data_IF_235159209969
#
_entry.id   IF_235159209969
#
_cell.length_a   1.000
_cell.length_b   1.000
_cell.length_c   1.000
_cell.angle_alpha   90.00
_cell.angle_beta   90.00
_cell.angle_gamma   90.00
#
_symmetry.space_group_name_H-M   'P 1'
#
loop_
_entity.id
_entity.type
_entity.pdbx_description
1 polymer ?
#
# COMPACT_ATOMS: atom_id res chain seq x y z
N UNK A 1 -26.92 -34.58 -2.57
CA UNK A 1 -26.01 -34.17 -2.76
C UNK A 1 -25.11 -32.39 -2.78
N UNK A 2 -24.91 -31.72 -1.84
CA UNK A 2 -24.55 -30.50 -2.05
C UNK A 2 -22.95 -30.37 -2.86
N UNK A 3 -22.94 -29.71 -3.84
CA UNK A 3 -21.53 -29.44 -4.12
C UNK A 3 -20.99 -28.39 -3.57
N UNK A 4 -20.41 -28.45 -2.67
CA UNK A 4 -19.66 -27.57 -1.60
C UNK A 4 -18.43 -27.29 -3.11
N UNK A 5 -19.22 -26.32 -3.65
CA UNK A 5 -18.32 -25.11 -4.30
C UNK A 5 -16.83 -24.48 -2.87
N UNK A 6 -15.89 -24.90 -3.02
CA UNK A 6 -14.72 -24.46 -2.56
C UNK A 6 -14.32 -23.43 -3.21
N UNK A 7 -15.13 -22.13 -2.41
CA UNK A 7 -15.03 -20.91 -3.08
C UNK A 7 -15.03 -20.32 -1.73
N UNK A 8 -13.21 -20.29 -1.23
CA UNK A 8 -12.66 -19.25 -0.26
C UNK A 8 -13.52 -17.83 -0.16
N UNK A 9 -14.55 -17.59 0.54
CA UNK A 9 -15.09 -16.20 1.20
C UNK A 9 -14.07 -15.91 2.46
N UNK A 10 -13.46 -15.01 2.15
CA UNK A 10 -12.98 -13.71 3.41
C UNK A 10 -13.72 -12.67 3.73
N UNK A 11 -14.45 -13.10 4.87
CA UNK A 11 -14.75 -12.26 5.73
C UNK A 11 -14.66 -11.03 6.63
N UNK A 12 -12.76 -11.31 6.19
CA UNK A 12 -12.25 -10.27 6.66
C UNK A 12 -10.80 -10.28 5.46
N UNK A 13 -10.80 -8.57 5.48
CA UNK A 13 -9.46 -8.16 4.19
C UNK A 13 -8.35 -7.47 5.47
N UNK A 14 -7.69 -7.66 5.33
CA UNK A 14 -6.39 -7.12 6.35
C UNK A 14 -5.42 -5.99 5.12
N UNK A 15 -4.76 -5.31 5.67
CA UNK A 15 -3.73 -4.19 5.10
C UNK A 15 -2.88 -4.30 6.13
N UNK A 16 -1.61 -4.97 5.60
CA UNK A 16 -0.42 -5.02 6.67
C UNK A 16 0.92 -4.00 5.26
N UNK A 17 1.64 -3.31 6.09
CA UNK A 17 2.80 -2.46 5.60
C UNK A 17 4.20 -3.31 6.25
N UNK A 18 5.16 -3.31 5.24
CA UNK A 18 6.34 -4.16 6.24
C UNK A 18 7.67 -3.29 5.16
N UNK A 19 8.15 -2.56 5.98
CA UNK A 19 9.45 -1.55 5.91
C UNK A 19 10.21 -2.67 5.09
N UNK A 20 11.33 -2.39 4.33
CA UNK A 20 12.55 -2.86 4.22
C UNK A 20 13.54 -2.85 5.44
N UNK A 21 14.34 -4.02 5.54
CA UNK A 21 15.50 -4.19 6.78
C UNK A 21 16.54 -3.43 6.25
N UNK A 22 16.87 -2.57 4.90
CA UNK A 22 17.78 -1.84 4.27
C UNK A 22 17.53 -0.41 4.07
N UNK A 23 16.24 -0.07 4.73
CA UNK A 23 16.11 1.64 4.65
C UNK A 23 16.79 1.97 6.07
N UNK A 24 17.70 2.78 5.67
CA UNK A 24 18.67 3.67 6.36
C UNK A 24 18.59 4.72 6.88
N UNK A 25 17.10 5.06 6.57
CA UNK A 25 16.43 6.82 7.33
C UNK A 25 17.61 8.10 7.22
N UNK A 26 17.93 7.99 6.03
CA UNK A 26 19.54 9.22 6.08
C UNK A 26 18.89 9.68 4.88
N UNK A 27 19.02 10.72 5.34
CA UNK A 27 19.49 12.23 3.70
C UNK A 27 19.92 11.08 2.67
N UNK A 28 18.74 11.42 1.85
CA UNK A 28 19.26 10.91 -0.10
C UNK A 28 19.21 9.89 -0.32
N UNK A 29 18.67 8.95 0.99
CA UNK A 29 18.63 7.16 0.71
C UNK A 29 17.54 6.62 0.14
N UNK A 30 17.47 5.49 -0.63
CA UNK A 30 16.07 4.72 -1.17
C UNK A 30 15.80 4.55 0.43
N UNK A 31 14.47 3.97 0.01
CA UNK A 31 13.13 3.70 1.25
C UNK A 31 12.05 2.66 0.36
N UNK A 32 12.14 1.76 1.14
CA UNK A 32 11.24 0.78 0.18
C UNK A 32 10.18 -0.08 1.42
N UNK A 33 9.13 0.09 0.87
CA UNK A 33 8.07 -0.59 1.57
C UNK A 33 7.10 -1.24 0.81
N UNK A 34 7.05 -2.66 1.44
CA UNK A 34 5.63 -3.57 0.83
C UNK A 34 4.24 -2.98 1.48
N UNK A 35 3.40 -3.01 0.76
CA UNK A 35 1.69 -2.96 1.13
C UNK A 35 1.40 -4.43 0.64
N UNK A 36 0.62 -4.99 1.89
CA UNK A 36 0.33 -6.21 1.83
C UNK A 36 -1.18 -6.35 1.44
N UNK A 37 -1.95 -7.18 1.25
CA UNK A 37 -3.38 -7.10 1.33
C UNK A 37 -3.46 -9.27 1.76
N UNK A 38 -4.17 -9.58 2.84
CA UNK A 38 -4.14 -10.55 3.87
C UNK A 38 -5.79 -10.67 3.55
N UNK A 39 -5.98 -12.38 2.57
CA UNK A 39 -7.54 -12.47 2.58
C UNK A 39 -7.62 -12.26 1.33
N UNK A 40 -6.72 -12.88 0.51
CA UNK A 40 -7.42 -12.09 -0.99
C UNK A 40 -7.83 -13.14 -1.61
N UNK A 41 -8.68 -12.78 -3.14
CA UNK A 41 -8.87 -13.91 -3.70
C UNK A 41 -8.72 -12.72 -5.45
N UNK A 42 -8.10 -13.32 -6.34
CA UNK A 42 -7.08 -12.66 -7.46
C UNK A 42 -7.88 -11.27 -8.29
N UNK A 43 -8.76 -10.99 -8.28
CA UNK A 43 -9.16 -10.85 -9.77
C UNK A 43 -9.19 -9.16 -9.66
N UNK A 44 -9.31 -8.16 -8.36
CA UNK A 44 -9.42 -6.81 -9.16
C UNK A 44 -9.03 -5.72 -7.84
N UNK A 45 -7.96 -5.90 -7.63
CA UNK A 45 -7.55 -4.81 -6.30
C UNK A 45 -6.80 -4.09 -7.07
N UNK A 46 -6.44 -2.52 -6.73
CA UNK A 46 -5.60 -2.10 -7.25
C UNK A 46 -4.89 -0.78 -5.68
N UNK A 47 -3.84 -0.28 -6.05
CA UNK A 47 -3.45 0.78 -4.98
C UNK A 47 -2.84 1.76 -5.73
N UNK A 48 -3.49 3.03 -5.15
CA UNK A 48 -2.95 4.51 -6.01
C UNK A 48 -2.78 5.23 -5.18
N UNK A 49 -1.22 5.47 -5.02
CA UNK A 49 -0.45 6.44 -4.62
C UNK A 49 -0.87 7.97 -4.95
N UNK A 50 -1.17 8.49 -3.98
CA UNK A 50 -1.32 10.45 -4.08
C UNK A 50 -0.18 11.16 -3.81
N UNK A 51 0.30 12.41 -3.92
CA UNK A 51 1.18 13.42 -3.71
C UNK A 51 0.48 14.26 -3.03
N UNK A 52 -0.36 14.42 -3.20
CA UNK A 52 -1.59 15.55 -2.45
C UNK A 52 -2.95 15.74 -3.24
N UNK A 53 -3.60 16.70 -2.23
CA UNK A 53 -4.90 16.94 -2.75
C UNK A 53 -5.50 18.42 -2.88
N UNK A 54 -5.67 18.23 -4.66
CA UNK A 54 -5.66 19.90 -5.17
C UNK A 54 -6.80 20.35 -5.34
N UNK A 55 -7.45 21.34 -4.78
CA UNK A 55 -8.85 21.17 -5.28
C UNK A 55 -10.41 20.24 -4.94
N UNK A 56 -9.72 19.40 -4.19
CA UNK A 56 -10.31 18.05 -3.73
C UNK A 56 -10.26 17.39 -4.94
N UNK A 57 -9.44 17.12 -5.76
CA UNK A 57 -9.19 16.21 -7.04
C UNK A 57 -7.41 15.71 -6.06
N UNK A 58 -7.54 14.48 -6.47
CA UNK A 58 -6.27 13.70 -5.70
C UNK A 58 -5.08 13.42 -7.21
N UNK A 59 -3.97 14.63 -6.86
CA UNK A 59 -3.15 14.35 -7.89
C UNK A 59 -1.87 13.19 -7.56
N UNK A 60 -2.21 12.26 -8.29
CA UNK A 60 -1.80 10.85 -8.78
C UNK A 60 -0.01 11.19 -9.40
N UNK A 61 0.88 10.94 -8.55
CA UNK A 61 2.20 10.36 -9.59
C UNK A 61 1.94 8.88 -10.34
N UNK A 62 1.50 8.34 -9.41
CA UNK A 62 1.79 6.49 -10.10
C UNK A 62 0.99 5.70 -9.57
N UNK A 63 0.22 4.59 -10.32
CA UNK A 63 -0.08 3.54 -9.52
C UNK A 63 0.98 2.53 -8.83
N UNK A 64 0.94 1.82 -8.28
CA UNK A 64 1.91 1.17 -7.29
C UNK A 64 2.01 -0.20 -7.99
N UNK A 65 3.51 -0.54 -7.96
CA UNK A 65 3.51 -2.12 -8.93
C UNK A 65 3.36 -3.64 -8.29
N UNK A 66 2.10 -4.00 -8.53
CA UNK A 66 1.91 -5.10 -7.80
C UNK A 66 3.17 -6.26 -7.65
N UNK A 67 3.43 -7.34 -7.17
CA UNK A 67 4.04 -8.50 -7.06
C UNK A 67 3.31 -9.08 -6.45
N UNK A 68 3.31 -10.45 -6.98
CA UNK A 68 2.56 -11.67 -5.84
C UNK A 68 1.69 -11.12 -4.60
N UNK A 69 0.97 -10.30 -5.32
CA UNK A 69 -0.59 -10.05 -3.88
C UNK A 69 0.44 -9.11 -3.09
N UNK A 70 1.48 -8.14 -3.62
CA UNK A 70 1.75 -6.98 -3.06
C UNK A 70 2.20 -6.16 -3.39
N UNK A 71 2.52 -4.73 -3.08
CA UNK A 71 2.62 -3.39 -3.76
C UNK A 71 3.83 -3.02 -3.21
N UNK A 72 4.42 -2.69 -4.29
CA UNK A 72 5.80 -2.26 -4.01
C UNK A 72 6.01 -0.61 -4.40
N UNK A 73 6.37 -0.08 -2.71
CA UNK A 73 6.37 1.42 -3.21
C UNK A 73 8.09 1.81 -2.55
N UNK A 74 8.47 2.71 -3.96
CA UNK A 74 9.98 3.18 -3.40
C UNK A 74 9.88 4.80 -3.53
N UNK A 75 11.06 5.17 -3.02
CA UNK A 75 10.87 6.89 -3.31
C UNK A 75 12.41 7.17 -2.40
N UNK A 76 13.23 8.14 -2.73
CA UNK A 76 13.88 8.71 -2.16
C UNK A 76 13.36 9.93 -1.15
N UNK A 77 14.46 9.61 -0.06
CA UNK A 77 14.14 10.22 1.03
C UNK A 77 15.23 11.83 0.87
N UNK A 78 14.47 12.89 0.55
CA UNK A 78 15.10 14.08 0.05
C UNK A 78 14.27 14.82 1.07
N UNK A 79 13.11 14.76 1.67
CA UNK A 79 12.58 16.29 2.70
C UNK A 79 12.91 15.03 3.96
N UNK A 80 13.07 16.12 4.99
CA UNK A 80 12.95 15.55 6.74
C UNK A 80 11.73 14.69 7.05
N UNK A 81 10.68 15.04 6.52
CA UNK A 81 9.21 14.37 6.42
C UNK A 81 8.99 14.15 5.41
N UNK A 82 8.71 12.74 4.33
CA UNK A 82 7.84 12.18 3.52
C UNK A 82 6.49 11.47 4.02
N UNK A 83 5.63 12.21 3.42
CA UNK A 83 4.28 11.90 3.70
C UNK A 83 4.10 10.89 2.61
N UNK A 84 3.11 9.49 2.64
CA UNK A 84 2.69 8.79 1.74
C UNK A 84 1.00 8.42 2.39
N UNK A 85 0.34 8.95 1.07
CA UNK A 85 -0.79 8.82 0.93
C UNK A 85 -0.93 7.40 0.01
N UNK A 86 -2.13 6.41 0.33
CA UNK A 86 -2.26 5.25 -0.85
C UNK A 86 -3.56 4.93 -0.50
N UNK A 87 -4.23 5.20 -1.88
CA UNK A 87 -6.07 5.14 -1.92
C UNK A 87 -5.75 3.45 -2.34
N UNK A 88 -6.75 2.66 -1.38
CA UNK A 88 -6.45 1.09 -1.56
C UNK A 88 -8.50 1.16 -2.02
N UNK A 89 -8.49 0.26 -3.11
CA UNK A 89 -9.80 -0.18 -3.75
C UNK A 89 -9.10 -1.77 -3.76
N UNK A 90 -10.63 -2.60 -3.51
CA UNK A 90 -10.55 -3.91 -3.03
C UNK A 90 -11.81 -4.41 -3.44
N UNK A 91 -11.63 -4.80 -5.15
CA UNK A 91 -13.12 -5.71 -5.32
C UNK A 91 -12.50 -7.11 -5.23
N UNK A 92 -14.16 -7.98 -4.85
CA UNK A 92 -14.16 -9.23 -4.79
C UNK A 92 -15.81 -9.37 -5.21
N UNK A 93 -15.41 -10.64 -6.03
CA UNK A 93 -16.74 -11.52 -6.72
C UNK A 93 -17.04 -11.57 -5.72
N UNK A 94 -17.00 -12.13 -4.21
CA UNK A 94 -17.22 -13.62 -4.06
C UNK A 94 -16.85 -13.30 -2.46
N UNK A 95 -16.65 -11.87 -2.00
CA UNK A 95 -16.48 -11.04 -0.25
C UNK A 95 -16.75 -10.02 -0.69
N UNK A 96 -16.38 -9.12 0.73
CA UNK A 96 -16.66 -7.80 0.55
C UNK A 96 -16.05 -6.83 -0.11
N UNK A 97 -16.47 -5.82 -0.48
CA UNK A 97 -15.39 -4.73 -1.31
C UNK A 97 -15.14 -3.88 -0.13
N UNK A 98 -13.72 -3.40 -0.03
CA UNK A 98 -13.03 -2.43 0.80
C UNK A 98 -12.24 -1.27 0.20
N UNK A 99 -12.83 -0.32 0.60
CA UNK A 99 -12.11 1.33 0.60
C UNK A 99 -11.51 1.80 1.38
N UNK A 100 -10.11 2.59 1.40
CA UNK A 100 -10.16 3.42 2.71
C UNK A 100 -8.49 4.31 2.36
N UNK A 101 -8.22 4.80 2.68
CA UNK A 101 -6.40 5.19 2.72
C UNK A 101 -5.57 4.71 3.81
N UNK A 102 -4.88 4.55 3.01
CA UNK A 102 -3.46 3.94 4.28
C UNK A 102 -2.42 5.63 3.91
N UNK A 103 -2.61 6.03 5.28
CA UNK A 103 -1.43 7.24 5.57
C UNK A 103 -0.39 7.03 6.63
N UNK A 104 0.82 7.33 5.97
CA UNK A 104 2.19 6.95 6.54
C UNK A 104 3.39 8.63 6.90
N UNK A 105 3.80 8.55 7.81
CA UNK A 105 4.68 9.51 7.51
C UNK A 105 6.04 8.72 7.88
N UNK A 106 7.33 9.40 7.03
CA UNK A 106 8.50 8.31 6.57
C UNK A 106 9.26 9.75 7.20
N UNK A 107 10.02 9.78 8.07
CA UNK A 107 10.94 10.74 8.74
C UNK A 107 12.60 10.30 8.80
N UNK A 108 13.72 11.25 8.32
CA UNK A 108 15.11 11.01 8.06
C UNK A 108 15.12 11.09 9.87
N UNK A 109 16.05 10.07 10.28
CA UNK A 109 16.83 9.90 11.14
C UNK A 109 17.91 10.33 11.57
N UNK A 110 18.05 11.44 11.93
CA UNK A 110 19.57 12.28 11.66
C UNK A 110 20.64 11.66 13.15
N UNK A 111 21.33 11.25 12.54
CA UNK A 111 22.42 10.50 13.64
C UNK A 111 23.79 11.59 14.34
N UNK A 112 22.96 11.32 15.62
CA UNK A 112 23.29 12.45 16.48
C UNK A 112 24.97 12.11 16.47
N UNK A 113 25.60 12.94 16.51
CA UNK A 113 27.50 12.94 16.42
C UNK A 113 27.85 13.21 17.85
#
# INVERSE_FOLDING_TARGET
MAEINNKYVFDSIFLKTINSPNNTLKSDSDYEMQIMVLGYNPTKSYFVKFDSIVNGEKVNPDTLKQRNGTFLYKTKLVDELTRLNVDVKIENKFGQNSKGTLSDLIKITRCAF
#
